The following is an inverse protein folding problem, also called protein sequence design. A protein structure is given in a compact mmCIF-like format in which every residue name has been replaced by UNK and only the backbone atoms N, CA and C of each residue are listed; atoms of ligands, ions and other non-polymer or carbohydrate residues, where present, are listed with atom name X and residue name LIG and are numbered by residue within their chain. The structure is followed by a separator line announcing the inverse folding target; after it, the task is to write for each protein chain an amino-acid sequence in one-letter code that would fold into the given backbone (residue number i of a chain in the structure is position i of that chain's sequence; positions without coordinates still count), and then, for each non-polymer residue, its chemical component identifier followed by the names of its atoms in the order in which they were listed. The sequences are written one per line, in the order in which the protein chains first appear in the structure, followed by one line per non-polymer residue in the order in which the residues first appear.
data_IF_721545863835
#
_entry.id   IF_721545863835
#
_cell.length_a   1.000
_cell.length_b   1.000
_cell.length_c   1.000
_cell.angle_alpha   90.00
_cell.angle_beta   90.00
_cell.angle_gamma   90.00
#
_symmetry.space_group_name_H-M   'P 1'
#
loop_
_entity.id
_entity.type
_entity.pdbx_description
1 polymer ?
#
# COMPACT_ATOMS: atom_id res chain seq x y z
N UNK A 1 6.86 -36.54 -2.40
CA UNK A 1 5.81 -35.91 -3.66
C UNK A 1 6.29 -34.42 -2.27
N UNK A 2 7.01 -33.50 -2.68
CA UNK A 2 7.28 -32.15 -2.45
C UNK A 2 5.80 -31.76 -2.69
N UNK A 3 5.19 -31.19 -2.51
CA UNK A 3 4.18 -29.51 -3.02
C UNK A 3 4.48 -28.55 -2.35
N UNK A 4 4.85 -28.12 -3.68
CA UNK A 4 5.49 -26.47 -4.11
C UNK A 4 4.91 -25.72 -4.03
N UNK A 5 4.02 -25.20 -2.79
CA UNK A 5 3.24 -23.99 -2.50
C UNK A 5 3.44 -23.51 -1.13
N UNK A 6 3.42 -21.80 -1.86
CA UNK A 6 4.06 -20.74 -0.83
C UNK A 6 5.29 -20.09 -0.81
N UNK A 7 5.61 -19.27 -1.68
CA UNK A 7 6.91 -18.60 -1.16
C UNK A 7 6.37 -17.11 -1.88
N UNK A 8 4.49 -16.65 -1.74
CA UNK A 8 4.48 -15.36 -2.30
C UNK A 8 4.17 -14.28 -0.76
N UNK A 9 4.93 -14.53 0.13
CA UNK A 9 4.67 -13.44 1.67
C UNK A 9 5.38 -12.79 2.18
N UNK A 10 6.73 -12.99 1.39
CA UNK A 10 7.74 -12.02 2.11
C UNK A 10 8.49 -10.62 1.64
N UNK A 11 7.54 -10.00 0.31
CA UNK A 11 7.73 -9.00 -0.53
C UNK A 11 7.30 -7.41 0.27
N UNK A 12 6.48 -7.77 1.27
CA UNK A 12 5.89 -6.31 0.98
C UNK A 12 6.80 -5.42 2.72
N UNK A 13 7.86 -5.11 1.59
CA UNK A 13 9.03 -4.58 2.14
C UNK A 13 8.19 -3.02 3.14
N UNK A 14 8.76 -3.53 4.37
CA UNK A 14 7.93 -1.94 5.04
C UNK A 14 8.22 -0.45 4.27
N UNK A 15 8.83 -0.45 3.64
CA UNK A 15 9.43 1.03 3.07
C UNK A 15 8.45 1.01 1.21
N UNK A 16 7.64 0.07 1.14
CA UNK A 16 7.20 0.02 -0.30
C UNK A 16 5.84 0.51 -0.02
N UNK A 17 4.61 0.34 0.91
CA UNK A 17 3.54 0.60 1.04
C UNK A 17 3.04 2.51 1.17
N UNK A 18 4.16 2.99 1.67
CA UNK A 18 4.50 4.55 1.36
C UNK A 18 4.23 4.80 0.34
N UNK A 19 5.60 3.95 -0.50
CA UNK A 19 6.13 4.64 -1.57
C UNK A 19 4.79 4.13 -2.89
N UNK A 20 4.48 3.20 -2.85
CA UNK A 20 3.30 2.65 -3.64
C UNK A 20 2.06 3.76 -3.45
N UNK A 21 1.27 4.12 -2.43
CA UNK A 21 0.54 5.45 -2.17
C UNK A 21 0.89 6.11 -2.85
N UNK A 22 1.84 6.71 -2.94
CA UNK A 22 2.70 8.21 -3.54
C UNK A 22 2.66 7.76 -4.83
N UNK A 23 2.91 6.93 -6.01
CA UNK A 23 2.83 6.86 -7.12
C UNK A 23 1.24 6.53 -7.80
N UNK A 24 0.35 5.90 -6.53
CA UNK A 24 -1.13 5.72 -6.97
C UNK A 24 -1.86 7.51 -7.13
N UNK A 25 -1.41 8.26 -5.83
CA UNK A 25 -1.65 9.25 -5.40
C UNK A 25 -1.24 10.01 -7.13
N UNK A 26 0.10 9.99 -7.08
CA UNK A 26 0.73 11.15 -8.64
C UNK A 26 0.00 10.20 -9.82
N UNK A 27 -0.70 9.31 -10.36
CA UNK A 27 -0.97 8.96 -11.49
C UNK A 27 -2.62 9.09 -11.24
N UNK A 28 -3.13 9.45 -10.02
CA UNK A 28 -4.48 9.58 -10.20
C UNK A 28 -4.43 11.13 -9.85
N UNK A 29 -3.85 12.26 -9.56
CA UNK A 29 -3.59 13.76 -9.82
C UNK A 29 -3.44 14.06 -11.46
N UNK A 30 -2.56 13.61 -12.02
CA UNK A 30 -2.52 13.47 -13.52
C UNK A 30 -3.43 13.03 -14.24
N UNK A 31 -3.84 12.25 -13.78
CA UNK A 31 -5.51 11.59 -14.17
C UNK A 31 -6.53 13.02 -14.49
N UNK A 32 -6.83 12.99 -13.02
CA UNK A 32 -7.73 13.99 -12.65
C UNK A 32 -7.74 15.38 -13.62
N UNK A 33 -6.05 16.06 -13.38
CA UNK A 33 -5.69 17.37 -14.34
C UNK A 33 -6.33 17.05 -15.97
N UNK A 34 -6.42 15.99 -16.53
CA UNK A 34 -6.53 15.97 -17.56
C UNK A 34 -8.19 16.01 -17.95
N UNK A 35 -8.57 14.79 -16.84
CA UNK A 35 -10.21 15.24 -17.31
C UNK A 35 -10.75 16.24 -16.76
N UNK A 36 -10.18 17.03 -16.03
CA UNK A 36 -11.21 18.22 -15.31
C UNK A 36 -11.13 19.55 -15.96
N UNK A 37 -11.87 19.82 -17.25
CA UNK A 37 -11.95 21.00 -17.99
C UNK A 37 -12.09 22.09 -17.18
N UNK A 38 -12.65 22.01 -15.91
CA UNK A 38 -13.93 23.29 -15.52
C UNK A 38 -13.17 23.58 -14.13
N UNK A 39 -11.85 22.76 -13.90
CA UNK A 39 -10.94 23.49 -12.13
C UNK A 39 -10.01 23.01 -12.05
N UNK A 40 -8.81 23.81 -12.01
CA UNK A 40 -7.61 23.42 -12.11
C UNK A 40 -7.72 22.64 -10.47
N UNK A 41 -7.05 21.60 -10.42
CA UNK A 41 -7.23 20.27 -9.38
C UNK A 41 -5.55 20.53 -8.56
N UNK A 42 -5.60 21.69 -7.10
CA UNK A 42 -4.57 21.90 -6.63
C UNK A 42 -3.98 20.71 -5.79
N UNK A 43 -2.90 20.20 -5.71
CA UNK A 43 -1.82 19.66 -4.55
C UNK A 43 -2.80 19.31 -3.37
N UNK A 44 -3.00 20.53 -2.59
CA UNK A 44 -4.02 20.54 -1.34
C UNK A 44 -5.29 19.89 -1.46
N UNK A 45 -5.74 19.96 -2.54
CA UNK A 45 -7.21 19.11 -2.87
C UNK A 45 -7.16 17.72 -3.48
N UNK A 46 -5.91 17.52 -3.80
CA UNK A 46 -5.22 15.92 -3.85
C UNK A 46 -5.15 15.34 -3.26
N UNK A 47 -4.48 15.99 -1.70
CA UNK A 47 -4.19 15.01 -0.36
C UNK A 47 -5.52 15.26 0.24
N UNK A 48 -6.57 16.09 0.23
CA UNK A 48 -7.73 15.71 1.06
C UNK A 48 -8.44 14.75 0.12
N UNK A 49 -8.44 14.46 -1.07
CA UNK A 49 -9.21 12.98 -1.92
C UNK A 49 -8.26 12.13 -1.72
N UNK A 50 -7.26 11.97 -1.43
CA UNK A 50 -6.22 10.72 -1.25
C UNK A 50 -6.02 10.31 0.43
N UNK A 51 -6.49 11.49 0.95
CA UNK A 51 -6.16 10.99 2.56
C UNK A 51 -7.80 10.79 2.74
N UNK A 52 -9.12 11.18 1.88
CA UNK A 52 -10.27 10.56 2.33
C UNK A 52 -10.18 8.84 1.25
N UNK A 53 -9.57 8.67 0.53
CA UNK A 53 -10.39 7.32 -0.96
C UNK A 53 -8.87 5.94 -0.94
N UNK A 54 -7.64 6.81 -0.10
CA UNK A 54 -6.58 6.13 -0.17
C UNK A 54 -6.06 5.35 1.52
N UNK A 55 -6.16 4.18 1.84
CA UNK A 55 -5.87 3.68 3.15
C UNK A 55 -4.04 4.19 3.72
N UNK A 56 -4.45 4.95 4.70
CA UNK A 56 -2.85 5.24 5.10
C UNK A 56 -2.05 3.24 5.15
N UNK A 57 -0.78 3.59 5.21
CA UNK A 57 -0.18 2.62 5.19
C UNK A 57 0.10 2.11 6.72
N UNK A 58 -0.51 1.47 7.21
CA UNK A 58 -0.16 0.47 8.30
C UNK A 58 0.09 -0.36 8.19
N UNK A 59 1.16 -0.81 8.70
CA UNK A 59 1.83 -1.45 9.05
C UNK A 59 0.96 -3.02 9.83
N UNK A 60 0.03 -3.55 9.44
CA UNK A 60 -0.92 -4.04 9.78
C UNK A 60 -0.35 -5.77 10.43
N UNK A 61 1.01 -6.27 10.34
CA UNK A 61 1.62 -7.61 10.40
C UNK A 61 2.22 -7.23 11.63
N UNK A 62 2.12 -7.95 12.52
CA UNK A 62 2.88 -8.37 13.80
C UNK A 62 4.49 -8.68 12.93
N UNK A 63 5.73 -8.28 13.32
CA UNK A 63 6.87 -8.43 12.51
C UNK A 63 7.02 -9.91 12.63
N UNK A 64 8.03 -10.26 11.43
CA UNK A 64 7.95 -11.92 11.06
C UNK A 64 8.50 -13.03 12.46
N UNK A 65 9.34 -12.46 13.45
CA UNK A 65 9.95 -13.11 14.38
C UNK A 65 8.15 -13.40 15.57
N UNK A 66 7.15 -13.06 15.24
CA UNK A 66 6.53 -13.19 16.27
C UNK A 66 5.73 -13.98 15.39
N UNK A 67 5.39 -14.57 14.06
CA UNK A 67 4.62 -15.62 13.30
C UNK A 67 5.38 -16.73 13.09
N UNK A 68 6.39 -17.05 13.96
CA UNK A 68 7.13 -18.37 14.07
C UNK A 68 7.20 -18.95 15.17
N UNK A 69 6.30 -18.15 16.43
CA UNK A 69 6.57 -19.00 18.10
C UNK A 69 5.74 -19.38 17.66
N UNK A 70 5.53 -20.86 17.06
CA UNK A 70 5.12 -22.03 17.14
C UNK A 70 5.67 -22.60 17.83
N UNK A 71 5.30 -22.80 19.00
CA UNK A 71 6.00 -24.05 19.58
C UNK A 71 5.37 -25.53 19.54
N UNK A 72 5.98 -26.22 18.62
CA UNK A 72 5.43 -27.29 18.70
C UNK A 72 5.81 -28.38 19.70
N UNK A 73 4.66 -28.72 20.32
CA UNK A 73 4.56 -29.83 21.44
C UNK A 73 5.05 -30.78 21.05
N UNK A 74 5.80 -31.34 22.23
CA UNK A 74 6.61 -32.84 21.20
C UNK A 74 6.22 -34.07 20.94
#
# INVERSE_FOLDING_TARGET
MARADGHYADFAVPTSLPAVRNHVKMHWFLSLRRRSQRYRLTWSRMNVIAAKHLPLPRILHPWPEQRFLVSHPG
#
